data_IF_860666135919
#
_entry.id   IF_860666135919
#
_cell.length_a   1.000
_cell.length_b   1.000
_cell.length_c   1.000
_cell.angle_alpha   90.00
_cell.angle_beta   90.00
_cell.angle_gamma   90.00
#
_symmetry.space_group_name_H-M   'P 1'
#
loop_
_entity.id
_entity.type
_entity.pdbx_description
1 polymer ?
#
# COMPACT_ATOMS: atom_id res chain seq x y z
N UNK A 1 32.16 24.44 -3.35
CA UNK A 1 30.87 23.97 -2.78
C UNK A 1 30.58 24.12 -1.32
N UNK A 2 30.13 25.21 -0.60
CA UNK A 2 29.92 25.30 0.72
C UNK A 2 29.50 24.02 1.40
N UNK A 3 30.19 23.72 2.48
CA UNK A 3 29.69 22.47 3.20
C UNK A 3 28.88 22.30 3.46
N UNK A 4 27.55 23.09 3.85
CA UNK A 4 26.07 23.73 4.38
C UNK A 4 25.27 23.73 3.31
N UNK A 5 25.47 23.76 1.91
CA UNK A 5 25.18 23.32 0.84
C UNK A 5 25.01 21.72 0.38
N UNK A 6 26.32 21.19 0.77
CA UNK A 6 26.45 20.30 0.28
C UNK A 6 25.76 18.83 1.09
N UNK A 7 25.54 18.93 2.19
CA UNK A 7 25.06 18.33 3.38
C UNK A 7 23.27 18.01 2.77
N UNK A 8 22.77 18.66 2.47
CA UNK A 8 21.28 18.67 2.13
C UNK A 8 21.33 17.51 0.66
N UNK A 9 22.27 18.13 -0.23
CA UNK A 9 22.39 17.22 -0.96
C UNK A 9 22.80 15.77 -1.44
N UNK A 10 23.61 15.08 -0.64
CA UNK A 10 24.06 14.33 -0.39
C UNK A 10 22.99 13.73 0.38
N UNK A 11 22.07 14.39 1.36
CA UNK A 11 21.28 13.14 1.92
C UNK A 11 19.94 13.00 1.32
N UNK A 12 19.54 13.98 0.12
CA UNK A 12 18.60 13.94 -0.74
C UNK A 12 19.04 12.83 -1.73
N UNK A 13 20.08 12.85 -2.18
CA UNK A 13 20.61 11.84 -2.81
C UNK A 13 20.46 10.51 -2.37
N UNK A 14 20.90 9.89 -1.01
CA UNK A 14 21.01 8.83 -0.16
C UNK A 14 19.69 8.59 -0.19
N UNK A 15 19.17 9.27 -0.09
CA UNK A 15 17.12 9.01 0.50
C UNK A 15 17.03 8.56 -1.16
N UNK A 16 16.89 9.35 -2.35
CA UNK A 16 16.37 8.83 -3.59
C UNK A 16 17.44 7.67 -4.13
N UNK A 17 18.51 7.19 -3.66
CA UNK A 17 18.96 6.00 -3.87
C UNK A 17 18.25 5.14 -3.35
N UNK A 18 18.07 5.23 -1.80
CA UNK A 18 17.48 4.03 -0.70
C UNK A 18 15.89 3.87 -0.98
N UNK A 19 15.25 4.90 -1.69
CA UNK A 19 13.81 4.96 -2.27
C UNK A 19 13.92 3.80 -3.52
N UNK A 20 14.60 4.63 -4.63
CA UNK A 20 14.78 3.93 -5.93
C UNK A 20 15.05 2.33 -6.04
N UNK A 21 16.29 1.90 -5.02
CA UNK A 21 16.45 0.24 -4.88
C UNK A 21 15.41 -0.26 -4.22
N UNK A 22 14.21 0.80 -3.18
CA UNK A 22 13.17 0.01 -2.90
C UNK A 22 11.98 -0.65 -3.91
N UNK A 23 11.83 0.97 -4.68
CA UNK A 23 10.99 0.54 -5.78
C UNK A 23 11.10 -0.53 -6.39
N UNK A 24 12.38 -0.72 -6.73
CA UNK A 24 13.27 -1.72 -7.97
C UNK A 24 12.95 -3.45 -7.48
N UNK A 25 13.25 -2.98 -6.06
CA UNK A 25 13.12 -4.20 -5.77
C UNK A 25 11.67 -5.40 -5.36
N UNK A 26 10.28 -4.22 -4.86
CA UNK A 26 9.37 -4.70 -4.46
C UNK A 26 8.45 -4.20 -6.00
N UNK A 27 8.96 -4.06 -7.16
CA UNK A 27 8.15 -3.73 -8.48
C UNK A 27 7.22 -3.29 -8.38
N UNK A 28 7.72 -1.77 -7.49
CA UNK A 28 6.20 -0.25 -7.64
C UNK A 28 6.29 0.31 -6.57
N UNK A 29 5.81 1.28 -6.45
CA UNK A 29 5.58 1.90 -5.19
C UNK A 29 4.65 1.13 -3.90
N UNK A 30 3.89 1.00 -5.01
CA UNK A 30 2.24 -0.06 -3.57
C UNK A 30 3.23 -1.31 -3.18
N UNK A 31 4.20 -2.05 -4.01
CA UNK A 31 5.08 -2.58 -3.43
C UNK A 31 6.32 -2.39 -2.35
N UNK A 32 6.77 -0.88 -2.41
CA UNK A 32 7.51 -0.80 -1.24
C UNK A 32 6.79 -0.50 -0.24
N UNK A 33 5.36 0.07 -0.49
CA UNK A 33 4.54 0.24 0.82
C UNK A 33 4.21 -0.68 1.74
N UNK A 34 4.20 -1.73 1.19
CA UNK A 34 4.15 -3.17 1.64
C UNK A 34 5.54 -3.72 1.97
N UNK A 35 6.29 -3.36 1.73
CA UNK A 35 7.78 -3.82 1.61
C UNK A 35 7.96 -5.75 1.53
N UNK A 36 6.97 -5.66 0.57
CA UNK A 36 6.67 -7.07 -0.75
C UNK A 36 6.42 -6.63 -1.76
N UNK A 37 6.67 -7.74 -2.47
CA UNK A 37 6.44 -7.46 -3.96
C UNK A 37 4.84 -7.86 -4.05
N UNK A 38 4.36 -7.07 -4.79
CA UNK A 38 2.99 -7.22 -5.36
C UNK A 38 2.97 -8.36 -6.47
N UNK A 39 2.56 -9.53 -6.22
CA UNK A 39 2.16 -10.19 -7.54
C UNK A 39 1.13 -10.26 -8.48
N UNK A 40 -0.22 -10.08 -8.14
CA UNK A 40 -1.19 -9.33 -8.42
C UNK A 40 -2.17 -8.32 -7.54
N UNK A 41 -3.07 -7.15 -8.36
CA UNK A 41 -3.86 -7.22 -7.72
C UNK A 41 -5.26 -8.04 -7.82
N UNK A 42 -5.90 -8.68 -6.46
CA UNK A 42 -7.16 -9.73 -6.77
C UNK A 42 -8.48 -8.55 -7.08
N UNK A 43 -8.49 -7.12 -6.54
CA UNK A 43 -9.38 -6.72 -6.86
C UNK A 43 -9.51 -5.31 -6.57
N UNK A 44 -10.26 -4.36 -6.91
CA UNK A 44 -10.55 -3.33 -6.15
C UNK A 44 -11.97 -2.44 -6.74
N UNK A 45 -12.15 -1.48 -5.14
CA UNK A 45 -13.93 -1.18 -5.36
C UNK A 45 -13.15 0.32 -4.94
N UNK A 46 -14.68 1.02 -5.50
CA UNK A 46 -14.59 2.67 -5.00
C UNK A 46 -15.59 2.73 -3.89
N UNK A 47 -15.12 3.08 -2.16
CA UNK A 47 -16.39 3.44 -1.48
C UNK A 47 -16.96 4.18 -1.60
N UNK A 48 -18.12 3.66 -1.83
CA UNK A 48 -19.35 4.46 -2.09
C UNK A 48 -19.96 5.65 -0.71
N UNK A 49 -20.52 6.94 -0.38
CA UNK A 49 -20.80 7.32 0.58
C UNK A 49 -19.99 7.70 1.82
N UNK A 50 -18.79 7.85 1.33
CA UNK A 50 -17.53 8.62 1.96
C UNK A 50 -17.69 10.08 1.21
N UNK A 51 -17.15 11.36 2.45
CA UNK A 51 -17.16 12.48 2.19
C UNK A 51 -15.64 12.95 0.90
N UNK A 52 -14.87 11.96 0.82
CA UNK A 52 -14.20 11.87 -0.36
C UNK A 52 -13.53 10.73 -1.15
N UNK A 53 -13.37 11.21 -1.77
CA UNK A 53 -13.08 9.69 -3.53
C UNK A 53 -11.98 8.62 -2.00
N UNK A 54 -12.73 7.57 -2.09
CA UNK A 54 -11.82 6.65 -1.35
C UNK A 54 -12.04 5.16 -2.02
N UNK A 55 -10.86 4.51 -2.55
CA UNK A 55 -10.45 3.31 -3.02
C UNK A 55 -10.15 2.32 -2.46
N UNK A 56 -10.53 1.03 -2.44
CA UNK A 56 -9.76 0.09 -2.22
C UNK A 56 -9.00 -0.63 -2.58
N UNK A 57 -8.38 -0.90 -2.70
CA UNK A 57 -7.17 -2.10 -3.35
C UNK A 57 -6.92 -3.15 -2.59
N UNK A 58 -7.15 -4.48 -3.01
CA UNK A 58 -6.81 -5.99 -2.60
C UNK A 58 -5.77 -6.68 -3.43
N UNK A 59 -4.59 -6.97 -2.94
CA UNK A 59 -3.12 -7.39 -3.68
C UNK A 59 -3.28 -8.38 -2.68
N UNK A 60 -2.49 -9.80 -3.89
CA UNK A 60 -1.32 -10.84 -3.76
C UNK A 60 -0.28 -10.62 -3.61
N UNK A 61 0.08 -10.49 -2.17
CA UNK A 61 1.51 -9.97 -2.01
C UNK A 61 2.74 -11.23 -2.28
N UNK A 62 4.03 -11.54 -2.83
CA UNK A 62 4.56 -12.47 -3.23
C UNK A 62 5.63 -12.52 -2.08
N UNK A 63 5.30 -12.70 -0.45
CA UNK A 63 6.25 -12.77 0.55
C UNK A 63 6.94 -13.98 0.50
N UNK A 64 8.07 -14.02 1.37
CA UNK A 64 8.51 -15.81 1.44
C UNK A 64 7.12 -16.32 2.34
N UNK A 65 6.48 -15.85 3.10
CA UNK A 65 5.30 -17.09 3.57
C UNK A 65 4.03 -16.73 2.75
N UNK A 66 3.29 -17.91 2.06
CA UNK A 66 2.32 -17.87 1.20
C UNK A 66 1.03 -17.52 1.91
N UNK A 67 -0.09 -17.02 1.78
CA UNK A 67 -1.10 -16.50 1.78
C UNK A 67 -0.90 -15.01 2.72
N UNK A 68 -0.18 -14.39 2.50
CA UNK A 68 -0.68 -12.79 2.86
C UNK A 68 -1.18 -11.88 1.81
N UNK A 69 -1.72 -11.06 2.55
CA UNK A 69 -2.56 -9.85 1.47
C UNK A 69 -2.63 -8.90 1.92
N UNK A 70 -2.48 -8.01 1.03
CA UNK A 70 -1.59 -6.34 1.04
C UNK A 70 -3.85 -5.56 0.74
N UNK A 71 -3.70 -4.84 1.51
CA UNK A 71 -5.18 -4.07 1.64
C UNK A 71 -4.39 -2.56 1.14
N UNK A 72 -4.91 -1.92 0.13
CA UNK A 72 -4.25 -0.33 -0.29
C UNK A 72 -5.55 0.46 0.28
N UNK A 73 -5.86 1.58 0.87
CA UNK A 73 -6.51 2.95 1.20
C UNK A 73 -6.17 3.39 0.28
N UNK A 74 -7.08 3.96 -0.57
CA UNK A 74 -6.14 4.84 -1.62
C UNK A 74 -7.53 6.33 -1.36
N UNK A 75 -6.97 7.15 -0.61
CA UNK A 75 -7.88 8.37 -0.30
C UNK A 75 -7.54 10.33 -0.82
N UNK A 76 -8.22 10.18 -1.96
CA UNK A 76 -7.94 11.49 -2.70
C UNK A 76 -8.73 12.32 -1.67
N UNK A 77 -7.78 13.82 -1.48
CA UNK A 77 -8.18 15.24 -0.54
C UNK A 77 -8.10 16.07 -1.17
N UNK A 78 -9.02 16.54 -2.43
CA UNK A 78 -8.29 17.38 -3.29
C UNK A 78 -7.69 16.89 -4.14
N UNK A 79 -6.17 17.40 -4.42
CA UNK A 79 -4.97 17.78 -5.27
C UNK A 79 -4.31 16.25 -4.26
N UNK A 80 -4.57 16.27 -3.19
CA UNK A 80 -3.34 14.95 -2.60
C UNK A 80 -4.37 14.21 -2.29
N UNK A 81 -3.13 12.94 -2.73
CA UNK A 81 -3.06 10.97 -2.72
C UNK A 81 -2.78 10.55 -1.89
N UNK A 82 -3.44 10.47 -0.42
CA UNK A 82 -2.83 9.45 0.66
C UNK A 82 -3.07 8.21 0.42
N UNK A 83 -2.02 7.36 0.60
CA UNK A 83 -2.07 5.73 0.31
C UNK A 83 -1.92 5.28 1.82
N UNK A 84 -2.77 4.84 2.18
CA UNK A 84 -2.54 3.61 3.28
C UNK A 84 -2.48 2.26 3.11
N UNK A 85 -1.24 1.52 3.39
CA UNK A 85 -0.75 0.05 2.82
C UNK A 85 -1.35 -0.61 4.57
N UNK A 86 -2.32 -1.76 4.35
CA UNK A 86 -2.35 -2.67 5.18
C UNK A 86 -2.18 -4.10 5.26
N UNK A 87 -1.10 -4.66 5.75
CA UNK A 87 -0.56 -6.09 5.66
C UNK A 87 -1.72 -7.04 6.45
N UNK A 88 -2.22 -7.74 5.98
CA UNK A 88 -2.72 -9.14 6.74
C UNK A 88 -2.18 -10.26 6.51
N UNK A 89 -2.34 -10.89 7.41
CA UNK A 89 -1.95 -12.72 7.14
C UNK A 89 -3.40 -13.61 6.60
N UNK A 90 -2.95 -14.68 6.22
CA UNK A 90 -4.58 -15.18 5.59
C UNK A 90 -5.04 -15.46 6.63
N UNK A 91 -4.91 -16.11 7.56
CA UNK A 91 -6.28 -16.01 8.89
C UNK A 91 -6.83 -14.79 9.33
N UNK A 92 -6.04 -13.36 9.15
CA UNK A 92 -6.85 -12.26 9.24
C UNK A 92 -7.99 -11.75 8.56
N UNK A 93 -7.12 -12.15 6.97
CA UNK A 93 -7.75 -11.53 5.83
C UNK A 93 -8.91 -12.64 6.01
N UNK A 94 -9.07 -13.89 6.22
CA UNK A 94 -10.04 -14.58 6.13
C UNK A 94 -11.45 -14.46 7.06
N UNK A 95 -10.97 -13.77 8.07
CA UNK A 95 -11.76 -13.54 9.05
C UNK A 95 -12.34 -12.08 8.85
N UNK A 96 -11.87 -11.18 8.07
CA UNK A 96 -11.83 -9.69 7.41
C UNK A 96 -12.93 -10.21 6.46
N UNK A 97 -12.57 -10.96 5.52
CA UNK A 97 -14.11 -11.07 4.58
C UNK A 97 -15.16 -12.05 5.47
N UNK A 98 -15.48 -12.73 6.48
CA UNK A 98 -16.10 -13.27 6.98
C UNK A 98 -17.28 -12.13 7.66
N UNK A 99 -15.98 -11.28 8.54
CA UNK A 99 -16.89 -10.31 8.84
C UNK A 99 -17.35 -9.37 7.70
N UNK A 100 -17.40 -8.90 7.32
CA UNK A 100 -17.77 -8.27 5.69
C UNK A 100 -18.81 -9.05 5.16
N UNK A 101 -19.02 -10.24 4.61
CA UNK A 101 -20.18 -11.33 4.36
C UNK A 101 -21.05 -11.38 5.51
N UNK A 102 -20.84 -11.41 6.89
CA UNK A 102 -22.11 -11.27 7.86
C UNK A 102 -22.57 -9.74 7.91
N UNK A 103 -21.78 -8.82 7.95
CA UNK A 103 -22.41 -7.65 7.93
C UNK A 103 -23.64 -7.23 6.49
N UNK A 104 -22.79 -7.50 5.56
CA UNK A 104 -23.74 -7.68 4.32
C UNK A 104 -25.20 -8.51 3.97
N UNK A 105 -24.59 -9.49 4.95
CA UNK A 105 -26.07 -10.21 4.96
C UNK A 105 -26.87 -10.60 5.86
N UNK A 106 -26.59 -9.58 7.34
CA UNK A 106 -27.27 -9.13 8.46
C UNK A 106 -28.23 -8.55 8.19
N UNK A 107 -29.71 -8.72 8.36
CA UNK A 107 -30.57 -8.27 7.85
C UNK A 107 -31.38 -7.00 9.18
#
# INVERSE_FOLDING_TARGET
MDFWIAIPIIAFIVLAVIWGFRIARFGGTSGALFKSRITRTAGSLNVVNTPLELRVKVHVLGRAEPGWVGVEFERFNGDALQVSPMTLSKTEALALADLLKDAATSK
#
